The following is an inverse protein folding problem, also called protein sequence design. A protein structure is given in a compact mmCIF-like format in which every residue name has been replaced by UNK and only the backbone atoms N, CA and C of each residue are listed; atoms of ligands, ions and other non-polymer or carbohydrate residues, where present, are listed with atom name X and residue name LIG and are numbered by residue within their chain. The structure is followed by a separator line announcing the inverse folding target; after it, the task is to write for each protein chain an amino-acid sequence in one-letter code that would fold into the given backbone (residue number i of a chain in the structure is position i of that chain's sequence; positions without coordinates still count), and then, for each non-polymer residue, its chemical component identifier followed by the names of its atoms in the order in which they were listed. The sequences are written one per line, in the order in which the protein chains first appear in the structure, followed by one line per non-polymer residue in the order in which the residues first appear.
data_IF_195352164767
#
_entry.id   IF_195352164767
#
_cell.length_a   1.000
_cell.length_b   1.000
_cell.length_c   1.000
_cell.angle_alpha   90.00
_cell.angle_beta   90.00
_cell.angle_gamma   90.00
#
_symmetry.space_group_name_H-M   'P 1'
#
loop_
_entity.id
_entity.type
_entity.pdbx_description
1 polymer ?
#
# COMPACT_ATOMS: atom_id res chain seq x y z
N UNK A 1 8.72 -10.79 17.04
CA UNK A 1 9.06 -9.28 16.01
C UNK A 1 7.81 -8.91 15.22
N UNK A 2 7.35 -7.35 15.62
CA UNK A 2 6.60 -6.81 14.93
C UNK A 2 7.50 -6.45 13.80
N UNK A 3 7.14 -7.02 12.81
CA UNK A 3 7.41 -6.98 11.08
C UNK A 3 7.51 -5.50 10.83
N UNK A 4 8.02 -3.93 11.29
CA UNK A 4 8.04 -2.70 10.74
C UNK A 4 7.95 -2.52 8.98
N UNK A 5 6.66 -2.18 8.87
CA UNK A 5 6.38 -2.06 7.52
C UNK A 5 6.65 -0.37 7.55
N UNK A 6 7.45 -0.09 6.73
CA UNK A 6 7.63 1.31 5.63
C UNK A 6 6.68 1.40 4.75
N UNK A 7 6.25 2.68 4.50
CA UNK A 7 4.97 3.22 3.64
C UNK A 7 6.41 3.85 1.98
N UNK A 8 5.89 3.02 1.13
CA UNK A 8 6.52 3.31 -0.18
C UNK A 8 6.56 4.69 -0.84
N UNK A 9 7.46 5.15 -1.25
CA UNK A 9 7.00 6.95 -2.19
C UNK A 9 7.13 6.38 -3.73
N UNK A 10 6.14 7.40 -3.96
CA UNK A 10 5.82 7.53 -5.94
C UNK A 10 7.16 6.86 -6.80
N UNK A 11 8.39 7.37 -5.85
CA UNK A 11 9.92 7.25 -7.02
C UNK A 11 10.20 6.26 -6.63
N UNK A 12 9.82 5.03 -5.74
CA UNK A 12 10.80 4.03 -5.43
C UNK A 12 10.71 2.79 -6.21
N UNK A 13 11.42 2.04 -6.40
CA UNK A 13 11.57 0.85 -7.66
C UNK A 13 11.14 -0.44 -6.94
N UNK A 14 10.49 -1.11 -7.10
CA UNK A 14 10.25 -2.61 -6.52
C UNK A 14 10.62 -3.17 -7.50
N UNK A 15 11.83 -4.55 -7.19
CA UNK A 15 11.90 -5.53 -7.97
C UNK A 15 11.64 -6.88 -7.09
N UNK A 16 10.66 -7.81 -8.10
CA UNK A 16 9.91 -8.89 -7.79
C UNK A 16 10.21 -10.22 -8.39
N UNK A 17 11.05 -11.49 -8.12
CA UNK A 17 11.30 -12.36 -8.85
C UNK A 17 9.95 -13.27 -9.82
N UNK A 18 8.79 -12.30 -9.41
CA UNK A 18 7.59 -13.19 -10.22
C UNK A 18 6.19 -12.71 -9.31
N UNK A 19 5.64 -11.39 -9.94
CA UNK A 19 4.47 -11.21 -9.67
C UNK A 19 3.02 -11.08 -10.37
N UNK A 20 2.31 -12.02 -10.01
CA UNK A 20 0.72 -12.12 -10.93
C UNK A 20 0.45 -9.99 -11.32
N UNK A 21 1.08 -9.47 -10.71
CA UNK A 21 0.55 -7.75 -10.47
C UNK A 21 1.38 -7.35 -12.10
N UNK A 22 2.57 -7.84 -12.25
CA UNK A 22 3.40 -7.39 -13.72
C UNK A 22 4.01 -7.85 -14.50
N UNK A 23 3.82 -8.41 -15.94
CA UNK A 23 4.61 -9.22 -16.48
C UNK A 23 6.42 -8.87 -16.34
N UNK A 24 6.55 -7.51 -16.22
CA UNK A 24 7.74 -7.05 -15.86
C UNK A 24 7.81 -7.10 -14.36
N UNK A 25 9.55 -7.87 -13.71
CA UNK A 25 9.99 -7.80 -12.59
C UNK A 25 10.56 -6.57 -11.78
N UNK A 26 10.40 -5.34 -12.44
CA UNK A 26 10.87 -4.15 -12.08
C UNK A 26 9.97 -3.18 -12.49
N UNK A 27 9.57 -2.12 -11.45
CA UNK A 27 8.16 -0.98 -12.08
C UNK A 27 8.66 0.12 -10.86
N UNK A 28 7.98 1.12 -10.92
CA UNK A 28 7.76 2.08 -10.00
C UNK A 28 6.92 1.87 -9.32
N UNK A 29 6.56 2.68 -7.75
CA UNK A 29 5.80 2.70 -6.68
C UNK A 29 4.20 3.68 -7.83
N UNK A 30 4.60 4.65 -8.14
CA UNK A 30 3.72 5.09 -9.09
C UNK A 30 3.34 4.61 -10.22
N UNK A 31 3.98 4.01 -11.08
CA UNK A 31 3.40 3.05 -12.53
C UNK A 31 2.81 2.36 -11.56
N UNK A 32 2.32 1.54 -10.86
CA UNK A 32 1.56 0.78 -10.15
C UNK A 32 0.74 1.32 -9.55
N UNK A 33 0.83 2.02 -8.64
CA UNK A 33 -0.31 2.75 -8.02
C UNK A 33 -1.41 3.61 -9.20
N UNK A 34 -0.66 3.62 -10.61
CA UNK A 34 -1.37 4.70 -11.25
C UNK A 34 -2.14 3.20 -12.72
N UNK A 35 -2.02 2.14 -12.42
CA UNK A 35 -2.69 0.97 -12.67
C UNK A 35 -4.00 0.49 -11.71
N UNK A 36 -3.65 0.68 -10.51
CA UNK A 36 -4.74 0.65 -9.51
C UNK A 36 -5.57 1.46 -9.52
N UNK A 37 -5.26 2.91 -10.12
CA UNK A 37 -6.54 3.93 -10.16
C UNK A 37 -7.13 3.84 -11.19
N UNK A 38 -6.85 3.31 -12.15
CA UNK A 38 -7.47 2.95 -13.41
C UNK A 38 -8.48 2.15 -13.37
N UNK A 39 -8.48 1.30 -12.15
CA UNK A 39 -9.28 0.32 -11.68
C UNK A 39 -10.47 0.54 -10.72
N UNK A 40 -9.82 1.23 -10.10
CA UNK A 40 -10.81 1.79 -8.70
C UNK A 40 -11.29 3.82 -9.32
N UNK A 41 -12.74 3.38 -8.84
CA UNK A 41 -13.27 4.48 -9.62
C UNK A 41 -13.20 5.67 -8.35
N UNK A 42 -12.41 5.36 -7.11
CA UNK A 42 -12.21 6.65 -5.72
C UNK A 42 -10.80 6.94 -5.61
N UNK A 43 -10.91 7.99 -5.85
CA UNK A 43 -9.66 9.03 -6.45
C UNK A 43 -8.80 9.36 -4.72
N UNK A 44 -9.66 9.52 -3.95
CA UNK A 44 -9.56 9.53 -2.30
C UNK A 44 -9.02 8.64 -1.66
N UNK A 45 -9.05 7.17 -2.29
CA UNK A 45 -8.51 6.20 -1.71
C UNK A 45 -6.69 6.22 -1.44
N UNK A 46 -6.33 7.07 -2.54
CA UNK A 46 -5.00 7.13 -2.79
C UNK A 46 -4.49 8.51 -2.02
N UNK A 47 -4.91 9.21 -2.03
CA UNK A 47 -4.62 10.27 -1.15
C UNK A 47 -4.92 10.77 -0.10
N UNK A 48 -6.32 11.29 -0.12
CA UNK A 48 -6.23 11.95 1.70
C UNK A 48 -7.11 10.47 2.47
N UNK A 49 -7.41 9.19 2.33
CA UNK A 49 -8.15 8.19 2.74
C UNK A 49 -9.71 8.53 2.81
N UNK A 50 -10.72 7.65 2.80
CA UNK A 50 -12.32 7.79 2.84
C UNK A 50 -12.50 7.30 4.37
N UNK A 51 -13.31 8.23 4.51
CA UNK A 51 -13.82 8.24 5.84
C UNK A 51 -14.76 6.98 6.00
N UNK A 52 -14.74 6.06 7.11
CA UNK A 52 -15.30 4.71 7.68
C UNK A 52 -14.56 5.02 9.06
N UNK A 53 -15.51 3.67 9.13
CA UNK A 53 -15.89 3.04 10.56
C UNK A 53 -14.91 1.94 10.80
N UNK A 54 -14.28 1.28 11.67
CA UNK A 54 -13.45 -0.03 11.83
C UNK A 54 -14.21 -0.35 13.42
N UNK A 55 -14.78 -1.89 13.23
CA UNK A 55 -14.64 -2.59 14.11
C UNK A 55 -13.86 -4.15 14.12
N UNK A 56 -13.05 -3.91 15.24
CA UNK A 56 -11.90 -4.89 15.44
C UNK A 56 -12.25 -5.61 16.64
N UNK A 57 -12.07 -6.87 16.93
CA UNK A 57 -12.73 -8.14 17.72
C UNK A 57 -12.39 -7.46 19.19
N UNK A 58 -12.74 -7.21 20.41
CA UNK A 58 -13.01 -6.99 21.04
C UNK A 58 -12.66 -5.47 21.66
N UNK A 59 -13.04 -4.67 20.55
CA UNK A 59 -13.40 -3.25 20.19
C UNK A 59 -14.59 -2.68 19.83
N UNK A 60 -15.14 -1.51 20.39
CA UNK A 60 -15.85 -0.43 19.90
C UNK A 60 -15.79 -0.26 18.24
N UNK A 61 -16.54 0.60 17.41
CA UNK A 61 -16.63 0.97 16.67
C UNK A 61 -15.72 2.64 16.53
N UNK A 62 -14.89 2.38 15.47
CA UNK A 62 -14.02 3.32 15.34
C UNK A 62 -13.95 4.18 14.67
N UNK A 63 -14.20 5.47 13.88
CA UNK A 63 -14.03 6.20 13.09
C UNK A 63 -12.48 6.86 12.75
N UNK A 64 -12.09 6.37 11.23
CA UNK A 64 -11.31 6.99 10.96
C UNK A 64 -11.10 6.92 9.34
N UNK A 65 -10.15 6.92 8.78
CA UNK A 65 -9.52 6.94 7.11
C UNK A 65 -9.09 5.42 6.83
N UNK A 66 -9.56 5.17 5.26
CA UNK A 66 -8.57 4.24 5.18
C UNK A 66 -7.96 4.64 3.93
N UNK A 67 -7.07 4.29 3.55
CA UNK A 67 -6.27 4.60 2.49
C UNK A 67 -5.13 3.40 1.98
N UNK A 68 -4.93 3.42 0.71
CA UNK A 68 -4.21 2.38 -0.01
C UNK A 68 -2.84 2.79 0.00
N UNK A 69 -1.99 1.81 0.08
CA UNK A 69 -0.39 2.42 0.04
C UNK A 69 0.30 1.13 0.09
N UNK A 70 1.43 1.18 -0.67
CA UNK A 70 2.74 0.13 -1.10
C UNK A 70 2.99 0.13 0.78
N UNK A 71 3.62 -0.71 1.24
CA UNK A 71 4.33 -0.88 2.09
C UNK A 71 5.39 -2.13 1.97
N UNK A 72 6.67 -1.42 2.45
CA UNK A 72 8.06 -2.51 2.44
C UNK A 72 8.36 -2.84 3.75
N UNK A 73 8.47 -3.99 3.97
CA UNK A 73 9.28 -4.71 5.53
C UNK A 73 10.86 -4.90 5.09
N UNK A 74 11.85 -4.64 5.69
CA UNK A 74 12.99 -4.96 5.36
C UNK A 74 13.18 -6.30 6.17
N UNK A 75 13.97 -7.25 5.67
CA UNK A 75 14.72 -8.39 6.59
C UNK A 75 15.63 -7.68 7.32
N UNK A 76 15.37 -7.98 8.54
CA UNK A 76 16.53 -7.24 9.62
C UNK A 76 18.02 -7.33 8.74
N UNK A 77 18.50 -6.09 9.30
CA UNK A 77 19.92 -5.65 8.73
C UNK A 77 19.97 -5.15 6.86
N UNK A 78 19.68 -4.12 7.34
CA UNK A 78 20.33 -2.87 6.22
C UNK A 78 20.75 -1.58 7.34
N UNK A 79 21.88 -2.11 7.64
CA UNK A 79 22.62 -1.02 8.33
C UNK A 79 23.73 -0.11 7.47
#
# INVERSE_FOLDING_TARGET
MAEKFEALHAGDVISTSGSSLMFQCTFKVSEFMTIIHSKLEEESLFSEGIDCEVLSPGKQWRKGKIQLRLEFCPDEEEA
#
